data_IF_256653478549
#
_entry.id   IF_256653478549
#
_cell.length_a   1.000
_cell.length_b   1.000
_cell.length_c   1.000
_cell.angle_alpha   90.00
_cell.angle_beta   90.00
_cell.angle_gamma   90.00
#
_symmetry.space_group_name_H-M   'P 1'
#
loop_
_entity.id
_entity.type
_entity.pdbx_description
1 polymer ?
#
# COMPACT_ATOMS: atom_id res chain seq x y z
N UNK A 1 7.22 -9.44 10.36
CA UNK A 1 8.88 -9.91 11.24
C UNK A 1 8.76 -10.83 11.51
N UNK A 2 9.86 -11.93 10.76
CA UNK A 2 10.28 -13.29 10.89
C UNK A 2 11.10 -12.98 12.45
N UNK A 3 11.95 -11.97 12.69
CA UNK A 3 12.74 -12.04 13.59
C UNK A 3 12.40 -11.06 14.57
N UNK A 4 10.97 -11.16 14.89
CA UNK A 4 10.17 -10.49 16.24
C UNK A 4 10.44 -11.10 17.41
N UNK A 5 10.62 -12.64 17.26
CA UNK A 5 10.92 -13.27 18.78
C UNK A 5 12.60 -12.79 19.01
N UNK A 6 13.31 -13.38 18.23
CA UNK A 6 14.79 -12.33 18.94
C UNK A 6 15.19 -10.65 19.27
N UNK A 7 14.30 -10.01 18.30
CA UNK A 7 13.79 -8.85 18.75
C UNK A 7 13.48 -8.52 19.74
N UNK A 8 12.57 -9.10 20.41
CA UNK A 8 11.59 -8.88 21.53
C UNK A 8 12.28 -9.60 22.65
N UNK A 9 12.91 -10.71 22.47
CA UNK A 9 13.87 -11.36 23.47
C UNK A 9 15.14 -10.78 24.31
N UNK A 10 15.59 -9.67 23.41
CA UNK A 10 16.54 -8.68 23.60
C UNK A 10 15.90 -6.98 23.97
N UNK A 11 15.11 -6.77 23.32
CA UNK A 11 14.01 -5.57 23.76
C UNK A 11 13.34 -5.34 24.97
N UNK A 12 12.49 -6.30 25.29
CA UNK A 12 11.88 -6.66 26.44
C UNK A 12 12.17 -6.40 27.61
N UNK A 13 13.33 -7.41 27.74
CA UNK A 13 14.22 -7.11 29.05
C UNK A 13 14.59 -5.75 29.21
N UNK A 14 15.63 -5.23 28.25
CA UNK A 14 16.59 -4.46 28.13
C UNK A 14 15.47 -3.18 28.22
N UNK A 15 14.18 -2.93 27.72
CA UNK A 15 13.35 -1.42 28.16
C UNK A 15 12.91 -1.83 29.50
N UNK A 16 12.07 -2.70 29.98
CA UNK A 16 12.07 -3.30 31.09
C UNK A 16 13.06 -2.47 32.24
N UNK A 17 14.51 -2.98 32.13
CA UNK A 17 15.06 -2.29 32.54
C UNK A 17 15.37 -0.92 32.92
N UNK A 18 15.72 -0.40 31.47
CA UNK A 18 15.47 1.42 31.18
C UNK A 18 14.29 2.00 32.07
N UNK A 19 13.31 1.25 31.67
CA UNK A 19 11.74 1.66 32.04
C UNK A 19 12.59 2.02 34.10
N UNK A 20 12.75 1.47 34.43
CA UNK A 20 13.14 1.42 35.49
C UNK A 20 14.04 2.37 36.21
N UNK A 21 14.57 2.57 35.39
CA UNK A 21 16.03 3.23 35.83
C UNK A 21 15.56 4.69 35.58
N UNK A 22 15.01 4.84 34.24
CA UNK A 22 14.19 6.25 34.02
C UNK A 22 13.39 6.28 35.08
N UNK A 23 12.31 5.62 35.88
CA UNK A 23 11.95 6.12 37.44
C UNK A 23 12.94 6.56 38.51
N UNK A 24 14.09 5.43 38.39
CA UNK A 24 14.56 6.06 39.72
C UNK A 24 15.42 7.23 39.55
N UNK A 25 15.93 7.65 38.05
CA UNK A 25 16.45 8.84 37.79
C UNK A 25 15.73 9.90 38.18
N UNK A 26 13.96 9.50 38.40
CA UNK A 26 13.27 11.05 38.27
C UNK A 26 13.03 11.06 39.77
N UNK A 27 13.47 9.60 40.64
CA UNK A 27 13.90 10.00 42.36
C UNK A 27 14.62 10.49 42.82
N UNK A 28 15.78 10.59 41.59
CA UNK A 28 17.08 11.08 42.49
C UNK A 28 17.40 12.44 41.36
N UNK A 29 16.64 12.78 40.86
CA UNK A 29 16.52 14.24 40.12
C UNK A 29 17.20 15.22 40.89
N UNK A 30 17.13 15.32 42.46
CA UNK A 30 17.66 16.53 43.06
C UNK A 30 19.18 16.75 43.71
N UNK A 31 19.53 15.22 43.36
CA UNK A 31 21.25 14.89 43.36
C UNK A 31 21.76 15.45 41.99
N UNK A 32 22.16 16.22 41.17
CA UNK A 32 22.85 16.87 40.12
C UNK A 32 23.75 15.61 39.57
N UNK A 33 24.67 15.55 40.69
CA UNK A 33 25.87 14.55 40.39
C UNK A 33 25.62 12.71 39.60
N UNK A 34 24.75 12.98 40.71
CA UNK A 34 23.91 11.24 40.31
C UNK A 34 22.82 10.97 39.50
N UNK A 35 22.00 12.03 39.12
CA UNK A 35 21.27 12.17 38.09
C UNK A 35 21.96 12.40 36.79
N UNK A 36 23.38 13.00 36.51
CA UNK A 36 23.44 13.04 35.42
C UNK A 36 24.53 11.68 34.95
N UNK A 37 25.28 11.00 36.44
CA UNK A 37 25.53 9.68 36.27
C UNK A 37 24.45 8.86 35.24
N UNK A 38 23.67 8.75 36.44
CA UNK A 38 22.38 7.62 35.88
C UNK A 38 21.70 8.08 34.32
N UNK A 39 21.48 9.09 33.79
CA UNK A 39 20.89 9.94 32.44
C UNK A 39 21.80 9.19 31.70
N UNK A 40 23.16 9.32 31.80
CA UNK A 40 24.31 8.85 30.81
C UNK A 40 24.60 7.46 30.51
N UNK A 41 24.05 6.65 31.90
CA UNK A 41 23.61 5.11 32.06
C UNK A 41 22.54 4.60 30.95
N UNK A 42 21.51 5.18 31.28
CA UNK A 42 20.53 5.10 30.36
C UNK A 42 20.33 5.80 29.18
N UNK A 43 20.54 6.10 28.59
CA UNK A 43 21.06 6.93 27.22
C UNK A 43 22.17 5.86 26.53
N UNK A 44 23.29 5.38 27.21
CA UNK A 44 23.75 4.41 26.48
C UNK A 44 23.29 2.70 26.71
N UNK A 45 22.15 2.82 27.48
CA UNK A 45 21.35 1.41 27.25
C UNK A 45 20.36 1.75 25.95
N UNK A 46 19.42 2.96 25.89
CA UNK A 46 18.29 3.27 25.01
C UNK A 46 19.38 3.15 23.58
N UNK A 47 20.67 3.80 23.81
CA UNK A 47 20.91 3.80 22.52
C UNK A 47 21.52 2.52 21.79
N UNK A 48 22.08 1.22 22.96
CA UNK A 48 22.25 0.02 23.03
C UNK A 48 20.98 -0.86 22.18
N UNK A 49 19.85 -0.34 22.84
CA UNK A 49 18.82 -1.07 22.79
C UNK A 49 18.10 -0.61 21.03
N UNK A 50 18.46 0.52 21.01
CA UNK A 50 18.06 1.58 18.96
C UNK A 50 18.57 0.49 18.33
N UNK A 51 20.69 0.11 18.70
CA UNK A 51 21.41 -0.49 17.54
C UNK A 51 21.13 -1.78 17.44
N UNK A 52 20.95 -2.34 18.64
CA UNK A 52 19.83 -3.81 18.19
C UNK A 52 18.95 -4.20 17.51
N UNK A 53 18.09 -3.24 17.51
CA UNK A 53 16.51 -2.95 17.06
C UNK A 53 17.42 -2.99 15.51
N UNK A 54 18.20 -1.66 15.11
CA UNK A 54 17.98 -1.61 13.69
C UNK A 54 19.29 -2.60 13.23
N UNK A 55 20.13 -2.95 13.83
CA UNK A 55 21.01 -4.43 13.58
C UNK A 55 20.35 -5.29 12.80
N UNK A 56 18.94 -5.76 14.21
CA UNK A 56 18.15 -6.96 13.41
C UNK A 56 17.18 -6.85 12.48
N UNK A 57 16.79 -5.48 12.34
CA UNK A 57 15.81 -4.83 11.13
C UNK A 57 17.05 -4.69 9.44
N UNK A 58 17.99 -4.87 10.00
CA UNK A 58 18.84 -4.44 8.92
C UNK A 58 18.87 -6.06 8.15
N UNK A 59 18.84 -7.07 9.12
CA UNK A 59 19.23 -8.63 8.52
C UNK A 59 18.23 -9.16 7.47
N UNK A 60 18.95 -9.53 6.51
CA UNK A 60 17.52 -10.35 5.31
C UNK A 60 17.26 -11.24 5.73
N UNK A 61 15.89 -11.20 5.39
CA UNK A 61 15.18 -11.32 5.97
C UNK A 61 13.93 -11.23 6.83
N UNK A 62 14.84 -9.93 7.63
CA UNK A 62 13.79 -9.43 9.05
C UNK A 62 12.60 -9.42 8.92
N UNK A 63 12.00 -9.06 7.41
CA UNK A 63 10.38 -8.92 7.40
C UNK A 63 10.42 -9.48 5.70
N UNK A 64 9.35 -10.58 5.90
CA UNK A 64 8.60 -11.06 4.78
C UNK A 64 7.56 -9.83 4.20
N UNK A 65 7.94 -9.36 3.38
CA UNK A 65 7.30 -8.09 2.16
C UNK A 65 6.43 -8.88 1.63
N UNK A 66 5.24 -8.10 1.29
CA UNK A 66 4.24 -8.90 0.61
C UNK A 66 3.34 -10.43 0.69
N UNK A 67 3.28 -10.78 1.91
CA UNK A 67 2.44 -11.32 2.31
C UNK A 67 0.89 -11.29 2.30
N UNK A 68 0.05 -11.74 1.40
CA UNK A 68 -1.35 -11.27 2.01
C UNK A 68 -1.67 -12.92 2.01
N UNK A 69 -2.48 -12.86 3.13
CA UNK A 69 -3.19 -13.75 3.89
C UNK A 69 -4.78 -13.09 4.28
N UNK A 70 -6.03 -14.11 3.49
CA UNK A 70 -7.27 -13.96 4.06
C UNK A 70 -7.27 -14.62 5.68
N UNK A 71 -8.64 -13.66 6.17
CA UNK A 71 -8.96 -13.88 7.53
C UNK A 71 -9.40 -15.58 7.48
N UNK A 72 -9.67 -15.42 6.47
CA UNK A 72 -10.37 -17.52 6.42
C UNK A 72 -8.69 -17.94 6.63
N UNK A 73 -7.76 -17.90 5.74
CA UNK A 73 -6.52 -18.36 5.55
C UNK A 73 -5.70 -18.60 6.55
N UNK A 74 -6.13 -17.35 7.69
CA UNK A 74 -5.07 -17.27 8.76
C UNK A 74 -5.52 -17.89 9.83
N UNK A 75 -7.64 -17.90 10.06
CA UNK A 75 -7.75 -18.96 10.99
C UNK A 75 -7.48 -20.51 10.63
N UNK A 76 -7.62 -20.90 9.63
CA UNK A 76 -7.05 -22.39 8.81
C UNK A 76 -5.63 -22.72 9.57
N UNK A 77 -4.81 -21.56 9.15
CA UNK A 77 -3.63 -21.71 10.43
C UNK A 77 -3.70 -21.78 11.53
N UNK A 78 -3.86 -21.28 12.31
CA UNK A 78 -4.61 -21.52 13.73
C UNK A 78 -5.21 -22.77 13.91
N UNK A 79 -6.25 -23.89 13.50
CA UNK A 79 -6.86 -24.25 13.40
C UNK A 79 -5.58 -26.06 13.31
N UNK A 80 -4.64 -25.35 12.38
CA UNK A 80 -3.46 -25.99 11.99
C UNK A 80 -2.66 -26.23 12.96
N UNK A 81 -2.02 -25.04 13.74
CA UNK A 81 -0.95 -25.18 14.57
C UNK A 81 -1.68 -25.50 15.88
N UNK A 82 -3.30 -25.62 16.64
CA UNK A 82 -3.89 -25.78 17.55
C UNK A 82 -3.75 -27.53 17.45
N UNK A 83 -4.56 -28.04 16.52
CA UNK A 83 -4.68 -29.35 15.77
C UNK A 83 -3.23 -30.25 16.23
N UNK A 84 -2.61 -29.75 15.65
CA UNK A 84 -0.82 -29.90 15.79
C UNK A 84 -0.59 -30.30 17.29
N UNK A 85 -0.77 -29.18 18.05
CA UNK A 85 -0.42 -29.01 19.67
C UNK A 85 -1.09 -30.37 20.19
N UNK A 86 -2.41 -30.25 19.95
CA UNK A 86 -3.16 -31.36 20.33
C UNK A 86 -2.97 -32.38 19.84
N UNK A 87 -2.77 -33.15 18.94
CA UNK A 87 -1.64 -34.27 18.33
C UNK A 87 -0.69 -34.69 19.41
N UNK A 88 0.53 -33.63 19.29
CA UNK A 88 1.25 -34.23 20.21
C UNK A 88 1.20 -34.41 21.42
N UNK A 89 0.24 -33.59 21.96
CA UNK A 89 -0.02 -33.29 23.86
C UNK A 89 -0.83 -34.81 23.54
N UNK A 90 -1.69 -35.23 22.90
CA UNK A 90 -2.89 -36.27 23.51
C UNK A 90 -2.78 -37.52 22.42
N UNK A 91 -2.12 -37.57 21.24
CA UNK A 91 -1.81 -38.28 20.46
C UNK A 91 -3.16 -38.86 19.21
N UNK A 92 -3.69 -38.04 19.38
CA UNK A 92 -5.18 -38.34 19.47
C UNK A 92 -5.38 -38.04 17.89
N UNK A 93 -5.57 -39.08 16.65
CA UNK A 93 -5.53 -39.32 15.47
C UNK A 93 -6.30 -38.50 15.00
N UNK A 94 -7.50 -38.19 15.24
CA UNK A 94 -8.71 -37.02 14.84
C UNK A 94 -8.04 -35.70 14.79
N UNK A 95 -7.38 -35.45 15.78
CA UNK A 95 -6.96 -33.66 15.45
C UNK A 95 -5.78 -33.62 14.26
N UNK A 96 -4.77 -35.03 13.82
CA UNK A 96 -4.33 -34.96 12.98
C UNK A 96 -5.13 -34.56 11.42
N UNK A 97 -6.12 -35.64 11.70
CA UNK A 97 -6.62 -35.27 10.28
C UNK A 97 -7.58 -33.97 10.07
N UNK A 98 -8.17 -33.69 10.62
CA UNK A 98 -8.54 -32.24 11.08
C UNK A 98 -7.53 -31.35 10.91
N UNK A 99 -6.12 -31.43 10.97
CA UNK A 99 -5.26 -30.89 10.78
C UNK A 99 -4.60 -30.86 9.43
N UNK A 100 -4.65 -31.89 8.52
CA UNK A 100 -4.86 -32.06 7.25
C UNK A 100 -5.25 -32.12 6.52
N UNK A 101 -6.86 -32.09 6.49
CA UNK A 101 -8.07 -31.41 5.91
C UNK A 101 -7.62 -29.93 5.74
N UNK A 102 -7.64 -29.08 7.01
CA UNK A 102 -7.70 -28.12 7.67
C UNK A 102 -6.35 -27.05 6.67
N UNK A 103 -5.41 -27.90 6.27
CA UNK A 103 -4.26 -27.53 4.88
C UNK A 103 -4.76 -27.87 4.14
N UNK A 104 -5.40 -28.47 3.86
CA UNK A 104 -5.60 -28.91 1.94
C UNK A 104 -6.52 -27.50 1.69
N UNK A 105 -7.77 -27.57 2.60
CA UNK A 105 -8.58 -26.34 2.50
C UNK A 105 -7.76 -25.14 2.51
N UNK A 106 -6.82 -25.04 2.84
CA UNK A 106 -5.58 -23.61 3.21
C UNK A 106 -5.42 -23.44 1.77
N UNK A 107 -4.21 -24.91 1.17
CA UNK A 107 -3.70 -24.80 0.02
C UNK A 107 -4.73 -24.17 -1.00
N UNK A 108 -5.83 -24.87 -0.99
CA UNK A 108 -7.07 -24.63 -2.30
C UNK A 108 -7.37 -23.15 -2.20
N UNK A 109 -7.86 -22.36 -0.60
CA UNK A 109 -8.13 -20.97 -0.78
C UNK A 109 -7.14 -20.19 -1.37
N UNK A 110 -5.07 -20.81 -1.00
CA UNK A 110 -4.69 -20.04 -1.57
C UNK A 110 -4.29 -19.97 -3.01
N UNK A 111 -4.09 -21.51 -3.62
CA UNK A 111 -4.42 -21.41 -4.81
C UNK A 111 -5.62 -20.46 -5.96
N UNK A 112 -6.68 -21.11 -5.64
CA UNK A 112 -7.61 -19.60 -5.65
C UNK A 112 -7.27 -18.43 -5.58
N UNK A 113 -6.71 -18.02 -4.66
CA UNK A 113 -6.49 -16.39 -4.50
C UNK A 113 -4.92 -16.41 -5.31
N UNK A 114 -4.41 -16.80 -5.77
CA UNK A 114 -2.94 -16.92 -6.73
C UNK A 114 -3.46 -16.95 -8.10
N UNK A 115 -4.84 -17.39 -8.36
CA UNK A 115 -5.37 -17.68 -9.81
C UNK A 115 -6.55 -16.50 -10.28
N UNK A 116 -6.92 -15.97 -9.36
CA UNK A 116 -7.65 -14.57 -9.18
C UNK A 116 -6.85 -13.67 -9.18
N UNK A 117 -5.48 -13.62 -8.77
CA UNK A 117 -4.71 -12.68 -9.10
C UNK A 117 -3.95 -12.16 -10.57
N UNK A 118 -3.75 -13.72 -10.71
CA UNK A 118 -3.21 -13.59 -12.42
C UNK A 118 -4.21 -13.31 -13.03
N UNK A 119 -5.36 -13.05 -13.26
CA UNK A 119 -6.35 -13.09 -14.00
C UNK A 119 -7.36 -11.51 -13.59
N UNK A 120 -6.46 -10.65 -12.54
CA UNK A 120 -6.97 -9.77 -12.46
C UNK A 120 -6.53 -8.86 -13.48
N UNK A 121 -7.44 -7.49 -13.85
CA UNK A 121 -6.89 -6.64 -14.03
C UNK A 121 -7.92 -5.49 -13.57
N UNK A 122 -6.61 -4.05 -13.52
CA UNK A 122 -7.64 -3.00 -12.56
C UNK A 122 -6.62 -2.01 -12.97
N UNK A 123 -7.83 -0.66 -13.33
CA UNK A 123 -6.88 0.60 -13.03
C UNK A 123 -7.45 0.99 -11.69
N UNK A 124 -6.04 1.32 -10.62
CA UNK A 124 -6.36 2.59 -9.63
C UNK A 124 -5.81 3.91 -9.79
N UNK A 125 -6.41 4.40 -9.52
CA UNK A 125 -6.35 6.08 -9.24
C UNK A 125 -6.26 6.26 -7.99
N UNK A 126 -4.99 6.84 -7.24
CA UNK A 126 -5.03 7.20 -5.84
C UNK A 126 -5.15 8.13 -5.04
N UNK A 127 -5.80 8.07 -3.73
CA UNK A 127 -6.08 9.66 -2.94
C UNK A 127 -4.72 9.72 -2.33
N UNK A 128 -3.92 10.82 -3.03
CA UNK A 128 -2.18 11.14 -2.36
C UNK A 128 -2.52 12.78 -2.32
N UNK A 129 -2.68 13.05 -1.31
CA UNK A 129 -2.88 14.75 -1.15
C UNK A 129 -1.71 15.85 -2.30
N UNK A 130 -2.39 16.62 -3.18
CA UNK A 130 -1.53 17.02 -4.08
C UNK A 130 -0.62 16.67 -5.05
N UNK A 131 -0.88 15.15 -4.98
CA UNK A 131 0.00 14.27 -5.85
C UNK A 131 -0.63 13.24 -7.16
N UNK A 132 -0.40 13.17 -8.14
CA UNK A 132 -0.67 12.24 -9.79
C UNK A 132 0.04 11.00 -9.12
N UNK A 133 -0.90 10.19 -8.98
CA UNK A 133 -0.70 8.58 -8.78
C UNK A 133 -1.13 7.57 -9.23
N UNK A 134 -1.34 6.92 -10.25
CA UNK A 134 -2.06 5.77 -10.86
C UNK A 134 -1.37 4.63 -11.18
N UNK A 135 -2.05 3.57 -11.16
CA UNK A 135 -1.12 1.85 -11.84
C UNK A 135 -2.72 1.30 -12.22
N UNK A 136 -2.08 0.76 -13.66
CA UNK A 136 -2.61 0.17 -14.09
C UNK A 136 -2.26 -1.39 -13.68
N UNK A 137 -2.99 -2.32 -13.24
CA UNK A 137 -2.49 -3.58 -12.74
C UNK A 137 -3.49 -4.92 -14.15
N UNK A 138 -2.15 -5.67 -14.30
CA UNK A 138 -2.27 -6.59 -15.07
C UNK A 138 -1.76 -7.96 -14.52
N UNK A 139 -2.53 -8.90 -14.29
CA UNK A 139 -2.69 -9.97 -13.34
C UNK A 139 -1.75 -9.37 -12.09
N UNK A 140 -0.39 -10.06 -11.94
CA UNK A 140 1.14 -9.97 -11.08
C UNK A 140 2.05 -8.58 -11.37
N UNK A 141 1.20 -7.78 -12.56
CA UNK A 141 2.18 -6.69 -13.23
C UNK A 141 1.59 -5.51 -12.79
N UNK A 142 2.43 -4.21 -12.96
CA UNK A 142 1.82 -2.96 -13.13
C UNK A 142 1.94 -2.15 -14.08
N UNK A 143 1.51 -0.96 -14.57
CA UNK A 143 2.00 -0.10 -14.62
C UNK A 143 2.11 1.03 -13.99
N UNK A 144 2.72 2.01 -13.31
CA UNK A 144 2.58 2.98 -12.10
C UNK A 144 2.96 3.89 -12.99
N UNK A 145 1.81 4.87 -13.03
CA UNK A 145 2.35 6.42 -13.76
C UNK A 145 1.95 7.87 -13.33
N UNK A 146 2.74 8.40 -12.45
CA UNK A 146 2.70 9.65 -11.50
C UNK A 146 3.82 9.87 -11.10
N UNK A 147 3.81 10.90 -10.04
CA UNK A 147 4.76 11.63 -9.46
C UNK A 147 6.02 10.93 -8.92
N UNK A 148 7.14 10.81 -9.10
CA UNK A 148 8.19 10.15 -8.70
C UNK A 148 8.79 10.05 -7.35
N UNK A 149 8.00 11.01 -6.21
CA UNK A 149 8.05 11.22 -4.98
C UNK A 149 7.19 10.25 -4.54
N UNK A 150 6.02 10.06 -4.81
CA UNK A 150 5.56 8.82 -4.98
C UNK A 150 6.14 7.82 -3.98
N UNK A 151 7.27 7.17 -5.20
CA UNK A 151 7.68 6.09 -5.23
C UNK A 151 9.23 5.97 -4.24
N UNK A 152 10.00 7.34 -4.18
CA UNK A 152 11.05 7.61 -3.34
C UNK A 152 10.68 7.60 -1.92
N UNK A 153 9.59 8.56 -1.93
CA UNK A 153 9.43 8.83 -0.53
C UNK A 153 8.59 7.33 0.58
N UNK A 154 9.49 6.65 1.53
CA UNK A 154 9.14 5.63 2.27
C UNK A 154 7.76 6.11 2.81
N UNK A 155 7.84 6.95 3.17
CA UNK A 155 6.23 7.03 4.43
C UNK A 155 5.27 7.01 2.99
N UNK A 156 5.11 8.17 1.90
CA UNK A 156 4.23 7.80 0.87
C UNK A 156 3.74 6.42 0.77
N UNK A 157 4.84 5.94 0.15
CA UNK A 157 5.42 4.49 -0.51
C UNK A 157 4.47 3.52 0.13
N UNK A 158 4.63 3.43 1.35
CA UNK A 158 4.25 2.71 2.24
C UNK A 158 3.35 2.86 3.05
N UNK A 159 2.29 3.74 2.93
CA UNK A 159 0.59 4.02 3.59
C UNK A 159 0.16 3.69 2.13
N UNK A 160 0.09 4.66 1.04
CA UNK A 160 -0.62 4.40 0.03
C UNK A 160 -0.40 3.58 -1.40
N UNK A 161 0.70 3.37 -1.54
CA UNK A 161 1.05 2.12 -2.25
C UNK A 161 1.29 0.86 -2.20
N UNK A 162 1.51 0.31 -1.28
CA UNK A 162 2.72 -0.43 -0.63
C UNK A 162 1.21 -1.68 -0.44
N UNK A 163 -0.09 -1.40 0.32
CA UNK A 163 -1.12 -1.72 1.04
C UNK A 163 -1.64 -2.65 -0.49
N UNK A 164 -2.02 -1.53 -1.34
CA UNK A 164 -2.78 -1.98 -2.46
C UNK A 164 -1.69 -2.85 -3.54
N UNK A 165 -0.45 -2.75 -3.67
CA UNK A 165 0.45 -3.40 -4.35
C UNK A 165 0.65 -5.11 -3.31
N UNK A 166 0.07 -5.06 -2.22
CA UNK A 166 0.38 -6.39 -1.58
C UNK A 166 -0.90 -6.94 -1.91
N UNK A 167 -1.76 -6.14 -1.36
CA UNK A 167 -3.54 -7.00 -1.87
C UNK A 167 -3.22 -7.28 -3.16
N UNK A 168 -2.96 -6.81 -3.94
CA UNK A 168 -2.68 -7.09 -5.43
C UNK A 168 -2.19 -8.05 -5.84
N UNK A 169 -1.35 -8.35 -4.87
CA UNK A 169 -0.09 -9.74 -5.29
C UNK A 169 0.73 -9.26 -6.41
N UNK A 170 1.11 -7.77 -6.15
CA UNK A 170 2.15 -7.13 -7.63
C UNK A 170 3.46 -7.54 -7.57
N UNK A 171 3.87 -8.50 -8.64
CA UNK A 171 5.15 -9.05 -8.72
C UNK A 171 6.66 -8.12 -9.08
N UNK A 172 6.43 -7.14 -9.90
CA UNK A 172 7.06 -6.19 -10.90
C UNK A 172 6.34 -5.06 -11.43
N UNK A 173 6.71 -4.09 -11.05
CA UNK A 173 6.06 -2.71 -11.85
C UNK A 173 7.17 -1.81 -12.83
N UNK A 174 6.33 -1.24 -13.77
CA UNK A 174 6.85 -0.83 -15.17
C UNK A 174 6.45 0.55 -14.33
N UNK A 175 7.44 1.13 -14.60
CA UNK A 175 7.35 2.76 -14.60
C UNK A 175 7.79 3.23 -16.06
N UNK A 176 6.80 3.94 -16.99
CA UNK A 176 6.92 4.61 -17.66
C UNK A 176 7.61 6.20 -17.66
N UNK A 177 8.14 6.36 -18.63
CA UNK A 177 9.03 7.55 -19.13
C UNK A 177 8.24 8.99 -18.87
N UNK A 178 7.49 9.62 -18.75
CA UNK A 178 6.24 10.42 -18.60
C UNK A 178 7.52 11.89 -18.72
N UNK A 179 7.89 12.40 -19.51
CA UNK A 179 8.39 13.26 -19.71
C UNK A 179 7.36 14.70 -20.11
N UNK A 180 7.52 15.85 -19.66
CA UNK A 180 6.30 16.90 -19.65
C UNK A 180 5.25 16.89 -19.42
N UNK A 181 4.52 17.93 -20.62
CA UNK A 181 2.77 17.87 -20.55
C UNK A 181 2.37 16.48 -21.33
N UNK A 182 3.16 15.02 -21.74
CA UNK A 182 2.29 14.42 -22.41
C UNK A 182 1.37 13.59 -21.92
N UNK A 183 0.95 13.36 -22.75
CA UNK A 183 -0.22 12.39 -21.97
C UNK A 183 -0.08 11.09 -22.46
N UNK A 184 0.08 10.27 -21.25
CA UNK A 184 0.20 8.86 -21.37
C UNK A 184 -1.11 8.02 -21.49
N UNK A 185 -0.79 6.97 -22.69
CA UNK A 185 -1.70 5.94 -23.04
C UNK A 185 -1.24 5.01 -22.74
N UNK A 186 -2.34 4.08 -21.85
CA UNK A 186 -2.61 2.98 -22.10
C UNK A 186 -3.53 1.86 -22.68
N UNK A 187 -3.31 0.95 -23.09
CA UNK A 187 -3.91 0.04 -23.70
C UNK A 187 -4.63 -1.11 -22.43
N UNK A 188 -6.22 -1.52 -22.55
CA UNK A 188 -6.83 -2.49 -21.63
C UNK A 188 -8.09 -3.39 -22.66
N UNK A 189 -8.27 -4.78 -22.16
CA UNK A 189 -8.97 -4.83 -22.50
C UNK A 189 -10.73 -4.35 -22.86
N UNK A 190 -10.61 -3.15 -21.76
CA UNK A 190 -12.18 -2.32 -21.71
C UNK A 190 -11.99 -1.29 -22.80
N UNK A 191 -10.60 -0.82 -23.24
CA UNK A 191 -10.32 0.11 -24.10
C UNK A 191 -9.00 0.99 -23.90
N UNK A 192 -9.18 2.31 -24.23
CA UNK A 192 -7.78 2.92 -24.31
C UNK A 192 -8.09 4.23 -22.80
N UNK A 193 -7.21 4.44 -21.97
CA UNK A 193 -7.09 5.19 -20.73
C UNK A 193 -6.01 6.24 -20.94
N UNK A 194 -6.33 7.26 -20.79
CA UNK A 194 -5.43 8.35 -21.36
C UNK A 194 -5.29 8.92 -19.71
N UNK A 195 -3.62 9.37 -18.99
CA UNK A 195 -3.54 10.33 -18.29
C UNK A 195 -3.28 11.51 -18.99
N UNK A 196 -3.86 12.65 -18.56
CA UNK A 196 -3.67 13.98 -19.42
C UNK A 196 -3.19 14.97 -18.04
N UNK A 197 -1.93 15.62 -18.72
CA UNK A 197 -1.36 16.97 -18.00
C UNK A 197 -1.94 18.15 -18.83
N UNK A 198 -2.67 17.86 -20.15
CA UNK A 198 -2.97 19.23 -20.44
C UNK A 198 -3.70 18.91 -21.49
N UNK A 199 -4.49 19.68 -22.44
CA UNK A 199 -5.58 19.36 -23.70
C UNK A 199 -4.68 17.84 -24.59
N UNK A 200 -5.75 17.09 -24.94
CA UNK A 200 -5.82 15.44 -25.59
C UNK A 200 -6.18 15.76 -26.91
N UNK A 201 -5.63 15.69 -27.94
CA UNK A 201 -5.60 15.80 -28.85
C UNK A 201 -5.34 14.50 -29.60
N UNK A 202 -6.98 14.06 -29.31
CA UNK A 202 -6.86 12.08 -30.41
C UNK A 202 -8.28 12.07 -31.14
N UNK A 203 -8.37 11.62 -32.31
CA UNK A 203 -9.24 10.66 -33.02
C UNK A 203 -10.01 9.53 -32.38
N UNK A 204 -8.91 9.22 -31.48
CA UNK A 204 -9.99 7.24 -30.82
C UNK A 204 -10.73 7.59 -29.98
N UNK A 205 -11.45 6.33 -29.63
CA UNK A 205 -12.32 6.65 -28.37
C UNK A 205 -11.90 6.41 -27.04
N UNK A 206 -11.72 6.95 -26.33
CA UNK A 206 -10.76 7.33 -25.02
C UNK A 206 -12.08 6.33 -23.71
N UNK A 207 -11.78 5.38 -23.27
CA UNK A 207 -12.71 4.49 -22.34
C UNK A 207 -12.53 5.73 -21.27
N UNK A 208 -11.37 6.09 -20.43
CA UNK A 208 -11.22 6.60 -18.91
C UNK A 208 -10.11 7.41 -19.51
N UNK A 209 -10.89 8.81 -18.99
CA UNK A 209 -9.79 9.80 -19.25
C UNK A 209 -8.78 10.12 -17.54
N UNK A 210 -7.89 10.17 -17.04
CA UNK A 210 -7.76 11.21 -15.94
C UNK A 210 -6.73 12.23 -16.29
N UNK A 211 -7.40 13.26 -15.67
CA UNK A 211 -7.00 14.90 -15.14
C UNK A 211 -6.11 14.87 -14.83
N UNK A 212 -4.70 14.96 -14.56
CA UNK A 212 -3.79 15.31 -13.68
C UNK A 212 -2.89 16.04 -13.57
N UNK A 213 -2.08 16.88 -12.85
CA UNK A 213 -1.21 18.36 -13.11
C UNK A 213 -1.37 19.61 -13.10
N UNK A 214 -3.20 19.34 -12.71
CA UNK A 214 -3.77 20.80 -12.76
C UNK A 214 -3.60 21.27 -14.18
N UNK A 215 -4.28 21.06 -15.14
CA UNK A 215 -3.98 21.34 -16.34
C UNK A 215 -4.67 22.81 -16.66
N UNK A 216 -4.16 23.70 -17.67
CA UNK A 216 -5.36 25.15 -17.48
C UNK A 216 -6.20 24.89 -18.75
N UNK A 217 -7.38 25.73 -18.18
CA UNK A 217 -8.43 25.98 -19.32
C UNK A 217 -9.83 25.06 -18.35
N UNK A 218 -10.99 25.13 -18.74
CA UNK A 218 -11.86 24.53 -18.86
C UNK A 218 -12.58 23.09 -19.32
N UNK A 219 -12.54 22.47 -19.22
CA UNK A 219 -12.73 20.75 -18.70
C UNK A 219 -13.19 20.67 -20.65
N UNK A 220 -14.12 21.40 -21.27
CA UNK A 220 -14.29 21.32 -22.11
C UNK A 220 -12.67 22.10 -23.49
N UNK A 221 -12.08 22.94 -22.95
CA UNK A 221 -10.64 23.00 -23.40
C UNK A 221 -9.63 21.80 -24.00
N UNK A 222 -10.31 21.20 -22.48
CA UNK A 222 -8.60 19.98 -22.40
C UNK A 222 -9.85 18.47 -23.42
N UNK A 223 -10.79 18.46 -23.33
CA UNK A 223 -11.51 17.43 -23.92
C UNK A 223 -11.18 17.47 -25.39
N UNK A 224 -11.18 19.09 -25.88
CA UNK A 224 -10.98 18.88 -27.72
C UNK A 224 -12.09 18.63 -28.35
N UNK A 225 -13.13 17.92 -28.04
CA UNK A 225 -14.25 16.95 -28.63
C UNK A 225 -14.01 15.64 -28.65
N UNK A 226 -13.13 15.23 -27.33
CA UNK A 226 -13.60 13.99 -27.12
C UNK A 226 -14.13 13.88 -25.92
N UNK A 227 -15.11 12.28 -26.30
CA UNK A 227 -16.33 12.09 -25.10
C UNK A 227 -16.07 10.99 -24.58
N UNK A 228 -15.11 10.83 -23.16
CA UNK A 228 -14.59 9.72 -22.90
C UNK A 228 -16.31 9.21 -22.09
N UNK A 229 -16.05 7.94 -21.87
CA UNK A 229 -16.55 6.62 -20.82
C UNK A 229 -17.06 7.53 -19.28
N UNK A 230 -15.70 7.68 -18.89
CA UNK A 230 -15.68 8.25 -17.39
C UNK A 230 -14.53 9.30 -17.75
N UNK A 231 -14.81 10.86 -16.52
CA UNK A 231 -13.46 11.70 -16.53
C UNK A 231 -13.19 11.28 -15.09
N UNK A 232 -11.71 11.19 -14.54
CA UNK A 232 -11.26 11.11 -13.45
C UNK A 232 -10.31 11.97 -12.97
N UNK A 233 -10.27 12.98 -11.67
CA UNK A 233 -9.93 13.75 -11.86
C UNK A 233 -9.21 13.19 -10.57
N UNK A 234 -8.06 13.11 -10.33
CA UNK A 234 -6.53 12.76 -9.19
C UNK A 234 -6.44 14.05 -8.05
N UNK A 235 -5.79 13.45 -7.03
CA UNK A 235 -5.82 14.34 -6.40
C UNK A 235 -4.74 15.83 -6.36
N UNK A 236 -3.90 15.97 -7.72
CA UNK A 236 -3.22 17.18 -7.65
C UNK A 236 -3.90 18.22 -8.44
N UNK A 237 -4.65 17.48 -8.36
CA UNK A 237 -6.20 18.83 -8.68
C UNK A 237 -6.91 19.73 -7.56
N UNK A 238 -6.99 21.07 -7.65
CA UNK A 238 -6.96 21.75 -7.14
C UNK A 238 -8.85 21.29 -6.94
N UNK A 239 -9.09 21.72 -5.65
CA UNK A 239 -10.81 20.92 -5.45
C UNK A 239 -11.83 22.20 -5.78
N UNK A 240 -11.23 23.70 -6.42
CA UNK A 240 -12.15 24.49 -6.73
C UNK A 240 -11.79 24.14 -8.23
N UNK A 241 -11.42 24.15 -8.72
CA UNK A 241 -11.27 23.58 -10.09
C UNK A 241 -12.03 22.48 -10.54
N UNK A 242 -11.68 21.08 -9.62
CA UNK A 242 -12.72 19.97 -9.33
C UNK A 242 -14.26 20.15 -9.92
N UNK A 243 -14.26 21.16 -9.11
CA UNK A 243 -15.96 21.60 -8.78
C UNK A 243 -16.25 22.07 -9.77
N UNK A 244 -15.22 23.10 -10.47
CA UNK A 244 -15.92 23.59 -11.79
C UNK A 244 -16.07 23.04 -12.93
N UNK A 245 -15.05 21.65 -13.37
CA UNK A 245 -14.76 20.47 -13.98
C UNK A 245 -16.11 19.48 -14.03
N UNK A 246 -16.71 19.50 -12.48
CA UNK A 246 -17.39 18.73 -12.24
C UNK A 246 -19.00 19.84 -12.89
N UNK A 247 -19.17 20.81 -12.89
CA UNK A 247 -20.15 21.15 -13.51
C UNK A 247 -20.31 21.07 -15.19
N UNK A 248 -19.05 21.72 -15.68
CA UNK A 248 -18.78 21.18 -16.80
C UNK A 248 -18.91 19.49 -17.38
N UNK A 249 -18.83 18.76 -16.71
CA UNK A 249 -19.21 17.29 -16.86
C UNK A 249 -21.19 17.40 -16.69
N UNK A 250 -21.39 17.68 -16.20
CA UNK A 250 -22.91 17.05 -16.04
C UNK A 250 -23.91 18.04 -17.08
N UNK A 251 -22.93 19.52 -17.69
CA UNK A 251 -23.65 20.04 -18.66
C UNK A 251 -23.28 19.54 -20.25
N UNK A 252 -22.33 18.63 -20.33
CA UNK A 252 -21.62 17.63 -20.85
C UNK A 252 -22.33 16.48 -21.24
N UNK A 253 -23.40 16.03 -19.90
CA UNK A 253 -23.77 14.65 -19.79
C UNK A 253 -22.70 13.68 -20.14
N UNK A 254 -21.48 13.45 -18.86
CA UNK A 254 -20.16 12.96 -18.96
C UNK A 254 -20.09 12.91 -17.27
N UNK A 255 -20.04 11.27 -17.19
CA UNK A 255 -19.40 10.59 -16.08
C UNK A 255 -18.23 10.97 -15.56
N UNK A 256 -18.13 11.41 -14.44
CA UNK A 256 -16.75 12.03 -13.55
C UNK A 256 -16.69 11.81 -12.06
N UNK A 257 -15.56 11.55 -11.50
CA UNK A 257 -15.57 10.86 -10.02
C UNK A 257 -13.98 11.99 -9.81
N UNK A 258 -14.17 12.43 -8.22
CA UNK A 258 -12.75 12.71 -8.16
C UNK A 258 -12.47 12.23 -7.04
N UNK A 259 -11.21 11.56 -7.01
CA UNK A 259 -10.44 10.99 -6.27
C UNK A 259 -10.29 11.86 -5.02
N UNK A 260 -10.33 12.97 -4.91
CA UNK A 260 -10.18 13.60 -3.31
C UNK A 260 -11.30 13.54 -2.73
N UNK A 261 -12.69 14.30 -3.43
CA UNK A 261 -13.70 13.78 -2.79
C UNK A 261 -14.44 12.33 -2.25
N UNK A 262 -14.28 11.55 -3.16
CA UNK A 262 -15.12 10.19 -3.24
C UNK A 262 -13.96 8.97 -2.48
N UNK A 263 -12.39 9.49 -2.70
CA UNK A 263 -11.68 8.66 -2.65
C UNK A 263 -10.77 7.81 -3.81
N UNK A 264 -9.76 6.67 -3.31
CA UNK A 264 -9.46 6.25 -4.41
C UNK A 264 -10.25 5.44 -5.42
N UNK A 265 -9.77 6.28 -7.06
CA UNK A 265 -10.79 5.49 -7.85
C UNK A 265 -10.35 4.09 -8.25
N UNK A 266 -11.20 2.90 -8.26
CA UNK A 266 -10.94 1.44 -8.37
C UNK A 266 -12.17 1.00 -9.19
N UNK A 267 -11.27 0.59 -10.57
CA UNK A 267 -12.18 0.05 -12.11
C UNK A 267 -11.73 -1.22 -12.43
N UNK A 268 -12.44 -2.42 -12.13
CA UNK A 268 -12.16 -4.00 -12.64
C UNK A 268 -12.08 -3.38 -14.13
N UNK A 269 -11.10 -3.84 -15.25
CA UNK A 269 -10.96 -4.18 -16.45
C UNK A 269 -11.22 -5.19 -17.36
N UNK A 270 -11.55 -6.39 -16.59
CA UNK A 270 -11.30 -7.88 -16.63
C UNK A 270 -12.66 -8.11 -17.22
#
# INVERSE_FOLDING_TARGET
>A
PNLFLVTNFVAIPLSSVILIAEIVLCCISFITPLATLAGKLIHQLIALMNWFVELVNGLPLANWKSLQISFAQELLLYVAVAGMSFFFMKRIKASLFITTCGLLVFFLLRTLSFVNALNQQKLIVYNIAKMTAMELIEGRYSVFAGDSEVIKSESIFRFNIAPSRTYHRIRSVYLPAVDGDETLLLSSPKGIIAMARGPVYMPSQVHILVISGNPRGSLRDLLTGLMPGIVVFDSSNPGWRVKSWKQDCVEMNLNCYSVADEGAFVMNLN
#
